data_IF_827481631779
#
_entry.id   IF_827481631779
#
_cell.length_a   1.000
_cell.length_b   1.000
_cell.length_c   1.000
_cell.angle_alpha   90.00
_cell.angle_beta   90.00
_cell.angle_gamma   90.00
#
_symmetry.space_group_name_H-M   'P 1'
#
loop_
_entity.id
_entity.type
_entity.pdbx_description
1 polymer ?
#
# COMPACT_ATOMS: atom_id res chain seq x y z
N UNK A 1 0.87 -3.25 6.56
CA UNK A 1 2.01 -3.01 7.94
C UNK A 1 1.35 -4.07 9.31
N UNK A 2 2.10 -4.95 9.87
CA UNK A 2 2.03 -5.90 10.79
C UNK A 2 0.76 -5.69 11.33
N UNK A 3 -0.17 -6.45 12.51
CA UNK A 3 -0.74 -6.25 13.22
C UNK A 3 -0.41 -6.00 14.42
N UNK A 4 1.03 -7.06 14.93
CA UNK A 4 1.76 -6.11 16.12
C UNK A 4 2.36 -5.10 16.07
N UNK A 5 2.66 -4.37 15.74
CA UNK A 5 3.35 -2.97 15.07
C UNK A 5 3.24 -2.22 16.55
N UNK A 6 3.79 -1.77 16.91
CA UNK A 6 4.10 -0.78 18.19
C UNK A 6 3.30 0.71 17.44
N UNK A 7 4.02 1.07 16.38
CA UNK A 7 3.28 2.34 15.40
C UNK A 7 3.57 1.64 14.08
N UNK A 8 2.16 2.44 13.83
CA UNK A 8 1.12 1.87 12.22
C UNK A 8 1.62 2.99 11.55
N UNK A 9 1.26 4.07 11.64
CA UNK A 9 1.54 4.97 10.95
C UNK A 9 2.78 5.30 10.14
N UNK A 10 2.93 5.43 9.07
CA UNK A 10 3.93 5.82 7.77
C UNK A 10 4.37 7.05 8.17
N UNK A 11 3.20 8.31 8.11
CA UNK A 11 3.88 9.48 7.64
C UNK A 11 4.12 10.36 9.38
N UNK A 12 3.35 9.58 10.50
CA UNK A 12 3.57 10.31 11.95
C UNK A 12 3.78 9.51 12.90
N UNK A 13 4.53 9.61 14.02
CA UNK A 13 4.78 9.28 15.48
C UNK A 13 3.82 8.86 16.20
N UNK A 14 2.68 8.33 16.08
CA UNK A 14 1.10 7.78 16.24
C UNK A 14 1.81 6.32 17.23
N UNK A 15 1.81 6.08 18.33
CA UNK A 15 1.67 4.63 19.08
C UNK A 15 0.28 3.91 19.25
N UNK A 16 -0.02 2.34 18.60
CA UNK A 16 -1.21 2.06 19.08
C UNK A 16 -2.03 2.38 19.75
N UNK A 17 -1.42 2.46 20.99
CA UNK A 17 -2.42 2.96 22.60
C UNK A 17 -2.96 4.26 21.81
N UNK A 18 -2.35 5.29 21.72
CA UNK A 18 -3.47 6.53 21.15
C UNK A 18 -4.10 6.28 19.50
N UNK A 19 -3.95 5.63 19.12
CA UNK A 19 -5.11 5.47 17.92
C UNK A 19 -6.79 6.24 17.92
N UNK A 20 -7.49 5.63 19.37
CA UNK A 20 -8.67 6.49 19.28
C UNK A 20 -8.73 7.85 19.36
N UNK A 21 -7.75 8.42 19.65
CA UNK A 21 -7.52 10.05 19.54
C UNK A 21 -7.34 10.43 18.28
N UNK A 22 -7.32 9.48 16.88
CA UNK A 22 -7.92 10.05 15.99
C UNK A 22 -6.99 11.49 15.45
N UNK A 23 -5.65 12.23 16.48
CA UNK A 23 -4.92 12.74 16.41
C UNK A 23 -3.94 12.69 15.64
N UNK A 24 -3.56 13.48 14.54
CA UNK A 24 -1.92 13.65 13.98
C UNK A 24 -1.04 13.32 14.44
N UNK A 25 0.00 12.65 14.75
CA UNK A 25 1.57 12.73 15.70
C UNK A 25 2.30 13.56 14.79
N UNK A 26 3.47 13.93 15.20
CA UNK A 26 4.52 14.32 14.87
C UNK A 26 4.59 13.85 13.49
N UNK A 27 5.03 14.46 12.38
CA UNK A 27 5.51 13.98 11.18
C UNK A 27 6.83 13.28 11.10
N UNK A 28 6.98 12.52 10.14
CA UNK A 28 8.31 12.00 9.97
C UNK A 28 9.14 12.84 8.80
N UNK A 29 10.26 12.67 8.76
CA UNK A 29 10.59 13.21 7.53
C UNK A 29 11.06 11.77 6.98
N UNK A 30 11.45 11.90 5.65
CA UNK A 30 11.73 10.95 4.86
C UNK A 30 13.53 10.44 5.44
N UNK A 31 14.33 11.82 5.59
CA UNK A 31 15.67 11.90 6.37
C UNK A 31 15.57 10.86 7.17
N UNK A 32 14.86 11.62 7.97
CA UNK A 32 15.25 10.80 9.71
C UNK A 32 14.93 9.14 9.50
N UNK A 33 13.69 8.81 8.28
CA UNK A 33 13.65 7.69 8.33
C UNK A 33 14.79 6.77 7.78
N UNK A 34 15.09 7.51 6.96
CA UNK A 34 16.42 6.60 6.26
C UNK A 34 17.61 6.79 7.20
N UNK A 35 17.81 7.65 8.26
CA UNK A 35 18.99 7.85 8.66
C UNK A 35 18.88 6.23 9.87
N UNK A 36 17.57 6.57 10.34
CA UNK A 36 17.06 5.45 11.39
C UNK A 36 16.79 3.46 10.42
N UNK A 37 16.70 3.75 9.33
CA UNK A 37 16.94 2.63 8.78
C UNK A 37 18.34 2.10 8.43
N UNK A 38 18.90 2.90 8.32
CA UNK A 38 21.19 2.42 8.61
C UNK A 38 21.35 2.13 9.42
N UNK A 39 20.70 2.72 10.88
CA UNK A 39 21.22 2.36 12.01
C UNK A 39 20.57 0.67 12.20
N UNK A 40 19.62 1.13 11.86
CA UNK A 40 18.86 -0.29 12.03
C UNK A 40 19.70 -1.43 11.37
N UNK A 41 20.07 -1.23 9.99
CA UNK A 41 21.48 -2.21 9.21
C UNK A 41 22.45 -2.56 9.46
N UNK A 42 23.46 -1.30 10.09
CA UNK A 42 24.54 -1.51 11.11
C UNK A 42 24.56 -2.07 11.99
N UNK A 43 23.62 -2.15 12.58
CA UNK A 43 23.23 -3.22 13.99
C UNK A 43 23.74 -4.63 13.78
N UNK A 44 24.62 -5.04 14.16
CA UNK A 44 25.17 -6.80 14.29
C UNK A 44 24.17 -7.90 15.02
N UNK A 45 23.57 -6.96 15.79
CA UNK A 45 22.25 -7.93 17.26
C UNK A 45 21.40 -7.94 16.49
N UNK A 46 20.41 -9.16 16.26
CA UNK A 46 19.26 -9.29 16.15
C UNK A 46 18.07 -8.32 17.00
N UNK A 47 18.52 -8.98 18.29
CA UNK A 47 17.86 -8.34 19.66
C UNK A 47 17.58 -6.65 19.25
N UNK A 48 18.93 -6.09 19.07
CA UNK A 48 19.08 -4.39 18.85
C UNK A 48 18.33 -4.32 17.90
N UNK A 49 18.54 -4.93 16.86
CA UNK A 49 17.24 -4.51 15.27
C UNK A 49 15.94 -5.12 15.69
N UNK A 50 15.44 -5.76 16.56
CA UNK A 50 13.91 -6.00 17.44
C UNK A 50 13.41 -4.74 17.75
N UNK A 51 14.51 -4.76 18.90
CA UNK A 51 14.07 -3.31 20.11
C UNK A 51 14.51 -2.22 18.94
N UNK A 52 14.99 -1.34 17.84
CA UNK A 52 14.99 -0.42 17.55
C UNK A 52 13.62 -0.70 16.60
N UNK A 53 13.22 -1.52 15.94
CA UNK A 53 12.31 -1.64 15.14
C UNK A 53 10.91 -1.49 15.72
N UNK A 54 10.22 -2.09 17.14
CA UNK A 54 9.29 -2.05 18.21
C UNK A 54 9.34 -0.28 18.66
N UNK A 55 10.32 0.31 18.51
CA UNK A 55 10.95 1.96 19.11
C UNK A 55 10.35 2.69 17.83
N UNK A 56 10.59 2.60 17.31
CA UNK A 56 10.79 3.31 15.92
C UNK A 56 9.96 3.06 14.89
N UNK A 57 9.87 1.73 14.56
CA UNK A 57 8.78 1.20 13.91
C UNK A 57 9.70 0.86 12.49
N UNK A 58 10.75 1.24 12.06
CA UNK A 58 11.16 1.36 11.10
C UNK A 58 12.45 0.01 11.13
N UNK A 59 12.51 -0.17 9.89
CA UNK A 59 13.59 -1.49 9.05
C UNK A 59 14.20 -1.36 8.00
N UNK A 60 14.99 -1.76 7.86
CA UNK A 60 16.05 -1.62 6.89
C UNK A 60 14.66 -2.35 5.19
N UNK A 61 15.43 -1.84 4.20
CA UNK A 61 15.11 -2.35 2.92
C UNK A 61 16.12 -1.62 2.29
N UNK A 62 16.18 -2.34 0.88
CA UNK A 62 17.32 -1.72 -0.21
C UNK A 62 16.50 -0.68 -1.07
N UNK A 63 15.37 -0.57 -0.94
CA UNK A 63 15.10 0.50 -1.87
C UNK A 63 15.43 2.13 -0.79
N UNK A 64 15.82 1.95 0.07
CA UNK A 64 16.40 2.88 1.40
C UNK A 64 17.43 3.21 0.44
N UNK A 65 17.93 2.95 -0.12
CA UNK A 65 19.65 3.22 -1.12
C UNK A 65 19.55 4.29 -2.19
N UNK A 66 18.82 3.99 -2.64
CA UNK A 66 17.55 4.90 -4.29
C UNK A 66 17.79 6.23 -3.54
N UNK A 67 18.54 6.94 -4.53
CA UNK A 67 18.71 8.55 -3.90
C UNK A 67 17.03 9.42 -4.24
N UNK A 68 16.51 8.74 -5.06
CA UNK A 68 15.14 9.17 -5.30
C UNK A 68 14.02 8.84 -4.94
N UNK A 69 14.27 7.70 -3.81
CA UNK A 69 13.12 7.08 -3.04
C UNK A 69 12.79 7.88 -1.64
N UNK A 70 11.73 8.38 -1.46
CA UNK A 70 11.60 8.38 -0.26
C UNK A 70 10.46 7.66 0.52
N UNK A 71 10.92 6.82 2.13
CA UNK A 71 10.02 6.05 2.01
C UNK A 71 8.72 6.87 3.31
N UNK A 72 8.82 8.10 3.02
CA UNK A 72 7.29 8.59 3.58
C UNK A 72 6.55 8.98 3.14
N UNK A 73 6.90 9.48 1.49
CA UNK A 73 5.57 9.99 0.65
C UNK A 73 5.65 8.40 -0.64
N UNK A 74 6.70 7.94 -0.56
CA UNK A 74 6.37 7.00 -1.25
C UNK A 74 5.47 5.46 -0.88
N UNK A 75 5.00 5.44 0.20
CA UNK A 75 4.67 4.60 0.76
C UNK A 75 3.12 4.60 0.04
N UNK A 76 3.10 3.69 -0.84
CA UNK A 76 1.85 3.11 -2.09
C UNK A 76 0.78 2.27 -0.77
N UNK A 77 0.24 3.02 -0.24
CA UNK A 77 -1.19 1.95 0.59
C UNK A 77 -1.69 1.69 -0.88
N UNK A 78 -1.51 0.67 -1.23
CA UNK A 78 -2.02 -0.29 -2.66
C UNK A 78 -3.51 0.15 -2.74
N UNK A 79 -4.48 1.30 -3.06
CA UNK A 79 -6.07 1.03 -3.14
C UNK A 79 -6.21 -0.24 -4.06
N UNK A 80 -5.47 -1.29 -5.02
CA UNK A 80 -5.86 -2.57 -5.27
C UNK A 80 -6.02 -3.12 -4.13
N UNK A 81 -4.76 -3.21 -3.23
CA UNK A 81 -4.77 -4.27 -2.18
C UNK A 81 -6.59 -4.07 -0.95
N UNK A 82 -6.33 -3.26 -1.25
CA UNK A 82 -8.04 -2.60 0.05
C UNK A 82 -9.03 -2.60 -1.27
N UNK A 83 -8.36 -2.65 -2.34
CA UNK A 83 -9.87 -3.27 -3.11
C UNK A 83 -10.55 -4.99 -3.39
N UNK A 84 -9.23 -5.45 -3.34
CA UNK A 84 -8.93 -6.53 -3.28
C UNK A 84 -9.64 -7.55 -1.41
N UNK A 85 -9.56 -6.62 -0.57
CA UNK A 85 -9.79 -7.01 0.47
C UNK A 85 -11.05 -6.56 0.74
N UNK A 86 -11.67 -6.20 0.30
CA UNK A 86 -13.21 -5.81 0.06
C UNK A 86 -13.65 -4.51 1.13
N UNK A 87 -12.35 -3.98 1.46
CA UNK A 87 -12.50 -3.14 2.64
C UNK A 87 -13.66 -1.84 1.69
N UNK A 88 -12.93 -1.30 0.50
CA UNK A 88 -13.89 -0.30 -0.37
C UNK A 88 -14.83 -0.85 -0.76
N UNK A 89 -14.90 -2.08 -1.33
CA UNK A 89 -16.30 -2.45 -1.43
C UNK A 89 -16.96 -2.24 -0.15
N UNK A 90 -17.21 -2.75 1.29
CA UNK A 90 -17.68 -2.35 2.01
C UNK A 90 -18.22 -0.88 2.69
N UNK A 91 -17.29 -0.06 2.71
CA UNK A 91 -17.45 1.22 2.88
C UNK A 91 -18.27 1.77 1.36
N UNK A 92 -18.54 1.43 0.66
CA UNK A 92 -19.07 2.18 -0.73
C UNK A 92 -20.50 2.15 -0.34
N UNK A 93 -20.27 0.51 -0.06
CA UNK A 93 -21.51 -0.20 -0.13
C UNK A 93 -22.74 0.04 0.88
N UNK A 94 -21.78 0.06 1.92
CA UNK A 94 -22.64 -0.18 3.34
C UNK A 94 -22.71 1.38 4.20
N UNK A 95 -21.65 1.95 4.15
CA UNK A 95 -21.62 3.45 4.67
C UNK A 95 -21.72 4.58 3.89
N UNK A 96 -21.86 4.54 2.00
CA UNK A 96 -22.09 5.16 1.24
C UNK A 96 -23.25 5.48 0.57
N UNK A 97 -23.99 4.16 1.38
CA UNK A 97 -25.54 4.14 1.08
C UNK A 97 -26.24 3.94 -0.28
N UNK A 98 -25.09 3.53 -1.42
CA UNK A 98 -25.49 2.84 -2.68
C UNK A 98 -25.97 1.05 -2.75
N UNK A 99 -27.04 0.73 -2.45
CA UNK A 99 -28.03 -0.05 -3.17
C UNK A 99 -28.00 -0.32 -3.88
N UNK A 100 -26.58 -1.40 -4.24
CA UNK A 100 -26.80 -1.58 -5.56
C UNK A 100 -28.29 -3.12 -4.89
N UNK A 101 -29.16 -3.00 -5.87
CA UNK A 101 -30.06 -4.25 -5.66
C UNK A 101 -29.35 -4.91 -7.11
N UNK A 102 -28.68 -5.84 -6.89
CA UNK A 102 -28.87 -7.10 -7.55
C UNK A 102 -30.08 -7.79 -7.77
N UNK A 103 -30.69 -6.92 -8.57
CA UNK A 103 -31.94 -8.36 -9.64
C UNK A 103 -31.35 -9.43 -9.94
N UNK A 104 -30.94 -10.49 -8.74
CA UNK A 104 -30.49 -11.60 -9.39
C UNK A 104 -31.80 -12.78 -10.02
N UNK A 105 -32.11 -12.77 -11.61
CA UNK A 105 -32.67 -13.85 -11.72
C UNK A 105 -32.72 -15.08 -11.25
N UNK A 106 -33.30 -15.58 -10.29
CA UNK A 106 -33.70 -16.92 -9.88
C UNK A 106 -33.54 -17.82 -11.13
N UNK A 107 -32.45 -18.53 -11.42
CA UNK A 107 -32.61 -20.51 -12.18
C UNK A 107 -32.19 -21.02 -11.06
N UNK A 108 -32.82 -22.17 -11.02
CA UNK A 108 -32.22 -23.41 -10.28
C UNK A 108 -31.35 -24.40 -10.95
N UNK A 109 -30.58 -24.77 -10.07
CA UNK A 109 -30.03 -25.70 -10.67
C UNK A 109 -29.73 -26.80 -11.51
N UNK A 110 -28.73 -26.47 -12.48
CA UNK A 110 -28.11 -27.99 -12.83
C UNK A 110 -26.88 -27.55 -14.00
N UNK A 111 -26.30 -28.05 -14.57
CA UNK A 111 -24.98 -28.27 -15.47
C UNK A 111 -23.71 -27.59 -15.40
N UNK A 112 -22.93 -28.64 -15.25
CA UNK A 112 -21.49 -28.23 -15.26
C UNK A 112 -21.06 -27.07 -16.51
N UNK A 113 -20.77 -26.20 -17.20
CA UNK A 113 -19.49 -25.90 -18.20
C UNK A 113 -18.91 -24.43 -17.68
N UNK A 114 -17.45 -24.58 -17.82
CA UNK A 114 -16.32 -24.06 -17.53
C UNK A 114 -16.70 -22.74 -19.25
N UNK A 115 -16.35 -21.48 -18.79
CA UNK A 115 -16.15 -20.34 -19.60
C UNK A 115 -15.28 -19.42 -19.20
N UNK A 116 -13.82 -19.56 -19.78
CA UNK A 116 -13.40 -18.55 -20.31
C UNK A 116 -13.13 -17.24 -19.38
N UNK A 117 -11.94 -16.79 -18.64
CA UNK A 117 -11.67 -15.66 -18.11
C UNK A 117 -10.75 -15.30 -19.25
N UNK A 118 -10.93 -13.93 -20.09
CA UNK A 118 -9.99 -13.51 -20.82
C UNK A 118 -9.01 -13.17 -20.49
N UNK A 119 -8.08 -13.19 -20.86
CA UNK A 119 -6.23 -12.63 -20.42
C UNK A 119 -6.87 -11.22 -21.05
N UNK A 120 -6.28 -10.28 -20.27
CA UNK A 120 -6.18 -9.38 -20.82
C UNK A 120 -4.32 -8.54 -20.90
N UNK A 121 -4.33 -8.30 -22.19
CA UNK A 121 -3.20 -8.51 -22.82
C UNK A 121 -2.46 -6.87 -22.72
N UNK A 122 -1.66 -6.88 -21.81
CA UNK A 122 -1.11 -5.59 -21.66
C UNK A 122 -0.03 -5.44 -22.62
N UNK A 123 0.32 -6.31 -23.87
CA UNK A 123 1.66 -5.93 -24.76
C UNK A 123 1.36 -5.51 -25.89
N UNK A 124 -0.02 -3.97 -25.72
CA UNK A 124 0.36 -3.19 -26.75
C UNK A 124 0.24 -1.97 -26.69
N UNK A 125 1.70 -1.36 -26.70
CA UNK A 125 2.12 0.39 -26.71
C UNK A 125 3.68 0.07 -27.47
N UNK A 126 3.29 -0.45 -28.37
CA UNK A 126 4.30 0.28 -29.65
C UNK A 126 3.85 0.73 -30.66
N UNK A 127 4.83 2.18 -29.88
CA UNK A 127 5.19 3.15 -30.21
C UNK A 127 4.66 3.96 -31.53
N UNK A 128 3.99 4.98 -31.50
CA UNK A 128 3.86 6.12 -32.39
C UNK A 128 4.65 7.06 -32.52
N UNK A 129 6.23 7.01 -32.86
CA UNK A 129 5.77 8.07 -33.93
C UNK A 129 6.45 9.28 -33.16
N UNK A 130 7.60 9.40 -32.66
CA UNK A 130 8.54 10.60 -32.27
C UNK A 130 9.40 11.37 -33.35
N UNK A 131 8.51 11.63 -34.63
CA UNK A 131 9.33 12.29 -35.93
C UNK A 131 8.29 12.94 -36.67
N UNK A 132 8.52 13.77 -35.86
CA UNK A 132 7.09 14.81 -36.23
C UNK A 132 7.09 16.45 -35.89
N UNK A 133 8.00 16.80 -35.43
CA UNK A 133 8.53 18.32 -34.71
C UNK A 133 9.96 18.82 -34.90
N UNK A 134 10.03 18.88 -35.86
CA UNK A 134 11.72 19.82 -36.68
C UNK A 134 11.01 19.83 -38.17
N UNK A 135 10.18 20.98 -37.94
CA UNK A 135 10.29 21.70 -39.49
C UNK A 135 9.05 22.74 -39.32
N UNK A 136 9.18 23.75 -39.16
CA UNK A 136 8.72 25.26 -39.32
C UNK A 136 8.46 26.08 -38.59
#
# INVERSE_FOLDING_TARGET
>A
MSHSATRFCSWCEIVTNERQDLKLGEQQTGRDVRNTSYAYHELESQVKKEDLAKRSGIRWSELNRLPYWDPVLNITLCVMHNWFEGILKHHFMYQGGFDWKSEVPTQESSSSSESDFEEMDWSRSETQNINGRLQN
#
